data_IF_076160103614
#
_entry.id   IF_076160103614
#
_cell.length_a   1.000
_cell.length_b   1.000
_cell.length_c   1.000
_cell.angle_alpha   90.00
_cell.angle_beta   90.00
_cell.angle_gamma   90.00
#
_symmetry.space_group_name_H-M   'P 1'
#
loop_
_entity.id
_entity.type
_entity.pdbx_description
1 polymer ?
#
# COMPACT_ATOMS: atom_id res chain seq x y z
N UNK A 1 -33.48 -1.90 -5.51
CA UNK A 1 -32.13 -1.57 -4.63
C UNK A 1 -31.09 -1.46 -6.23
N UNK A 2 -30.59 -0.54 -6.69
CA UNK A 2 -29.61 -0.65 -7.28
C UNK A 2 -28.33 -1.15 -6.94
N UNK A 3 -26.93 -2.10 -7.67
CA UNK A 3 -25.79 -3.04 -7.08
C UNK A 3 -25.01 -1.38 -6.81
N UNK A 4 -24.78 -2.26 -5.22
CA UNK A 4 -23.81 -0.60 -4.40
C UNK A 4 -22.73 -0.39 -5.73
N UNK A 5 -22.70 0.61 -6.25
CA UNK A 5 -21.64 1.46 -6.53
C UNK A 5 -20.53 1.09 -5.62
N UNK A 6 -19.49 0.68 -5.81
CA UNK A 6 -18.09 0.66 -5.40
C UNK A 6 -17.14 1.64 -6.03
N UNK A 7 -17.36 2.98 -4.72
CA UNK A 7 -16.41 3.95 -5.09
C UNK A 7 -15.39 3.64 -5.84
N UNK A 8 -14.77 4.26 -6.52
CA UNK A 8 -13.53 3.76 -7.09
C UNK A 8 -12.34 4.79 -6.08
N UNK A 9 -11.35 3.62 -5.25
CA UNK A 9 -9.79 4.41 -5.22
C UNK A 9 -9.38 4.92 -5.65
N UNK A 10 -8.27 5.84 -4.72
CA UNK A 10 -6.74 5.77 -5.61
C UNK A 10 -5.94 4.91 -5.79
N UNK A 11 -6.17 4.06 -5.49
CA UNK A 11 -5.60 2.69 -5.70
C UNK A 11 -6.01 1.92 -7.03
N UNK A 12 -7.55 1.83 -7.17
CA UNK A 12 -7.95 1.29 -8.58
C UNK A 12 -7.99 2.50 -9.50
N UNK A 13 -7.63 3.57 -9.44
CA UNK A 13 -7.49 4.61 -10.22
C UNK A 13 -6.06 4.48 -11.39
N UNK A 14 -5.04 3.67 -10.20
CA UNK A 14 -3.59 3.54 -10.71
C UNK A 14 -3.73 2.30 -11.38
N UNK A 15 -4.08 1.41 -10.99
CA UNK A 15 -4.30 0.08 -11.33
C UNK A 15 -4.88 0.55 -13.16
N UNK A 16 -5.58 1.04 -12.95
CA UNK A 16 -6.29 1.76 -14.55
C UNK A 16 -5.53 2.29 -15.38
N UNK A 17 -4.53 2.88 -14.65
CA UNK A 17 -3.23 3.16 -15.78
C UNK A 17 -2.50 2.74 -16.06
N UNK A 18 -1.80 1.55 -15.19
CA UNK A 18 -1.16 0.68 -14.72
C UNK A 18 -1.25 -0.47 -16.32
N UNK A 19 -2.61 -0.53 -16.00
CA UNK A 19 -3.47 -1.60 -16.67
C UNK A 19 -3.30 -1.52 -18.61
N UNK A 20 -4.19 0.14 -18.92
CA UNK A 20 -3.96 0.88 -19.94
C UNK A 20 -2.69 1.22 -20.65
N UNK A 21 -1.73 1.41 -19.91
CA UNK A 21 -0.57 1.79 -20.22
C UNK A 21 0.74 0.29 -20.72
N UNK A 22 -0.01 -0.89 -20.15
CA UNK A 22 0.69 -2.21 -20.20
C UNK A 22 1.46 -2.40 -18.78
N UNK A 23 1.52 -2.07 -17.99
CA UNK A 23 3.03 -2.03 -16.92
C UNK A 23 2.54 -2.91 -15.52
N UNK A 24 1.18 -3.41 -16.45
CA UNK A 24 0.61 -5.19 -15.16
C UNK A 24 1.16 -6.27 -15.65
N UNK A 25 1.37 -6.11 -17.16
CA UNK A 25 1.71 -7.35 -18.03
C UNK A 25 2.49 -8.81 -17.11
N UNK A 26 3.72 -8.21 -16.40
CA UNK A 26 4.77 -9.14 -15.72
C UNK A 26 4.37 -9.17 -14.45
N UNK A 27 3.67 -7.99 -13.95
CA UNK A 27 3.32 -7.87 -12.57
C UNK A 27 2.41 -9.50 -11.77
N UNK A 28 3.15 -9.95 -10.67
CA UNK A 28 3.03 -11.21 -9.73
C UNK A 28 1.72 -11.10 -9.87
N UNK A 29 0.93 -11.94 -9.51
CA UNK A 29 -0.70 -12.30 -9.18
C UNK A 29 -0.71 -12.14 -7.47
N UNK A 30 0.26 -12.64 -7.02
CA UNK A 30 0.14 -12.45 -5.62
C UNK A 30 1.54 -11.79 -4.96
N UNK A 31 1.20 -11.30 -3.60
CA UNK A 31 2.71 -10.52 -2.84
C UNK A 31 3.78 -11.00 -3.26
N UNK A 32 4.74 -10.40 -4.10
CA UNK A 32 6.35 -10.89 -4.52
C UNK A 32 7.03 -9.67 -4.79
N UNK A 33 8.19 -10.03 -4.85
CA UNK A 33 9.28 -8.30 -5.42
C UNK A 33 9.54 -9.52 -6.86
N UNK A 34 9.24 -8.25 -8.02
CA UNK A 34 9.74 -8.86 -9.10
C UNK A 34 10.74 -9.19 -9.48
N UNK A 35 10.68 -8.92 -10.97
CA UNK A 35 12.66 -8.43 -11.04
C UNK A 35 13.48 -7.52 -10.32
N UNK A 36 14.64 -7.49 -10.43
CA UNK A 36 15.86 -6.16 -9.84
C UNK A 36 15.20 -4.97 -10.08
N UNK A 37 15.38 -4.96 -12.01
CA UNK A 37 15.18 -4.21 -12.56
C UNK A 37 13.63 -2.98 -12.47
N UNK A 38 12.57 -3.87 -12.31
CA UNK A 38 11.00 -3.22 -11.85
C UNK A 38 11.19 -2.94 -10.60
N UNK A 39 11.41 -3.88 -9.42
CA UNK A 39 12.05 -3.04 -8.10
C UNK A 39 12.87 -1.91 -8.16
N UNK A 40 13.72 -1.78 -8.81
CA UNK A 40 14.84 -0.13 -8.83
C UNK A 40 13.99 0.47 -9.56
N UNK A 41 13.14 0.54 -10.81
CA UNK A 41 12.13 1.44 -10.89
C UNK A 41 11.14 1.86 -10.49
N UNK A 42 10.34 0.85 -9.58
CA UNK A 42 9.46 1.78 -8.37
C UNK A 42 9.83 2.40 -7.32
N UNK A 43 10.96 2.34 -7.05
CA UNK A 43 11.73 2.53 -6.07
C UNK A 43 12.36 4.25 -6.50
N UNK A 44 12.88 4.38 -7.74
CA UNK A 44 13.65 5.19 -8.21
C UNK A 44 12.31 6.00 -8.22
N UNK A 45 11.21 5.76 -9.10
CA UNK A 45 9.97 6.89 -9.16
C UNK A 45 9.45 7.39 -8.19
N UNK A 46 9.65 6.66 -6.62
CA UNK A 46 9.21 7.47 -5.58
C UNK A 46 10.34 8.54 -5.24
N UNK A 47 11.82 7.93 -5.09
CA UNK A 47 12.64 8.83 -4.72
C UNK A 47 12.83 10.33 -6.01
N UNK A 48 12.38 10.21 -7.41
CA UNK A 48 12.40 11.19 -8.19
C UNK A 48 11.30 12.72 -7.65
N UNK A 49 9.63 11.83 -7.36
CA UNK A 49 9.16 12.54 -6.47
C UNK A 49 9.41 13.08 -5.14
N UNK A 50 9.88 12.59 -4.47
CA UNK A 50 10.29 13.02 -3.33
C UNK A 50 11.00 14.34 -3.43
N UNK A 51 12.69 14.17 -4.47
CA UNK A 51 13.44 15.47 -4.60
C UNK A 51 11.89 16.63 -5.23
N UNK A 52 11.16 16.31 -6.01
CA UNK A 52 9.92 17.28 -7.01
C UNK A 52 9.80 18.24 -5.67
N UNK A 53 9.12 17.26 -4.41
CA UNK A 53 8.82 18.24 -3.56
C UNK A 53 9.43 19.11 -2.43
N UNK A 54 10.56 18.76 -2.71
CA UNK A 54 11.98 19.16 -2.31
C UNK A 54 12.23 20.59 -2.59
N UNK A 55 12.28 20.60 -3.89
CA UNK A 55 12.34 21.66 -4.72
C UNK A 55 11.01 22.49 -4.79
N UNK A 56 9.70 22.10 -4.73
CA UNK A 56 8.45 22.78 -4.73
C UNK A 56 8.31 23.26 -3.49
N UNK A 57 9.33 23.09 -1.97
CA UNK A 57 8.99 23.48 -0.87
C UNK A 57 10.09 24.95 -0.89
N UNK A 58 11.43 24.31 -1.21
CA UNK A 58 12.06 25.32 -1.97
C UNK A 58 11.78 26.67 -2.27
N UNK A 59 11.43 26.53 -3.36
CA UNK A 59 10.64 27.85 -4.38
C UNK A 59 9.89 28.17 -3.24
N UNK A 60 8.95 27.62 -2.49
CA UNK A 60 7.35 28.18 -1.91
C UNK A 60 6.43 28.00 -2.79
N UNK A 61 6.30 27.10 -3.97
CA UNK A 61 5.77 27.12 -5.08
C UNK A 61 4.47 25.99 -4.29
N UNK A 62 3.41 26.20 -4.15
CA UNK A 62 2.21 25.44 -3.56
C UNK A 62 1.57 24.91 -4.78
N UNK A 63 1.18 24.70 -5.96
CA UNK A 63 1.10 24.12 -7.14
C UNK A 63 2.07 23.17 -7.15
N UNK A 64 3.48 23.29 -7.16
CA UNK A 64 4.50 22.56 -7.45
C UNK A 64 4.34 21.53 -5.96
N UNK A 65 4.43 22.00 -5.03
CA UNK A 65 4.39 20.99 -3.89
C UNK A 65 2.75 19.70 -3.62
N UNK A 66 1.94 20.59 -4.07
CA UNK A 66 0.64 19.74 -4.25
C UNK A 66 0.87 18.59 -5.39
N UNK A 67 1.26 19.36 -6.64
CA UNK A 67 1.41 18.09 -7.42
C UNK A 67 2.12 16.94 -6.80
N UNK A 68 3.38 17.25 -6.54
CA UNK A 68 4.54 16.54 -5.96
C UNK A 68 4.08 15.64 -4.82
N UNK A 69 3.37 15.91 -3.72
CA UNK A 69 2.23 15.27 -3.03
C UNK A 69 1.52 14.14 -3.62
N UNK A 70 0.80 14.89 -4.14
CA UNK A 70 -0.48 13.56 -5.40
C UNK A 70 0.75 12.36 -5.77
N UNK A 71 1.21 12.91 -6.68
CA UNK A 71 2.69 11.94 -7.31
C UNK A 71 2.99 10.61 -6.48
N UNK A 72 3.88 11.63 -5.55
CA UNK A 72 3.96 10.28 -3.96
C UNK A 72 3.03 9.40 -4.21
N UNK A 73 2.12 9.35 -3.89
CA UNK A 73 0.55 8.72 -3.93
C UNK A 73 0.45 7.57 -5.11
N UNK A 74 0.64 8.34 -6.30
CA UNK A 74 0.40 7.85 -7.19
C UNK A 74 1.50 6.55 -7.56
N UNK A 75 2.71 7.17 -7.28
CA UNK A 75 4.02 5.94 -7.68
C UNK A 75 4.11 4.86 -6.79
N UNK A 76 3.59 5.56 -5.07
CA UNK A 76 3.69 4.65 -4.33
C UNK A 76 2.76 3.63 -4.45
N UNK A 77 1.44 3.53 -5.32
CA UNK A 77 0.30 2.47 -5.67
C UNK A 77 0.50 1.78 -6.63
N UNK A 78 1.14 2.61 -7.49
CA UNK A 78 1.93 2.02 -8.43
C UNK A 78 2.80 0.83 -8.14
N UNK A 79 4.06 1.08 -7.28
CA UNK A 79 4.61 -0.09 -6.26
C UNK A 79 3.64 -1.32 -6.12
N UNK A 80 2.63 -0.65 -5.26
CA UNK A 80 1.67 -1.73 -4.83
C UNK A 80 1.47 -2.96 -5.83
N UNK A 81 0.59 -2.47 -6.79
CA UNK A 81 0.70 -3.09 -7.78
C UNK A 81 1.37 -3.60 -8.49
N UNK A 82 2.84 -3.21 -8.77
CA UNK A 82 3.80 -3.81 -9.80
C UNK A 82 4.03 -5.09 -8.29
N UNK A 83 4.07 -5.07 -7.32
CA UNK A 83 4.24 -5.69 -6.34
C UNK A 83 3.10 -6.71 -5.67
N UNK A 84 2.40 -7.01 -6.72
CA UNK A 84 1.12 -7.80 -6.76
C UNK A 84 0.23 -7.45 -5.19
N UNK A 85 0.20 -6.46 -4.66
CA UNK A 85 -0.39 -5.70 -3.76
C UNK A 85 -1.40 -4.62 -3.69
N UNK A 86 -2.74 -4.98 -3.30
CA UNK A 86 -3.36 -3.44 -3.41
C UNK A 86 -3.42 -2.90 -1.78
N UNK A 87 -2.78 -1.94 -1.88
CA UNK A 87 -2.68 -1.13 -1.07
C UNK A 87 -4.06 -0.70 0.20
N UNK A 88 -4.96 -0.76 -0.35
CA UNK A 88 -6.29 -0.38 0.34
C UNK A 88 -6.42 -0.83 1.77
N UNK A 89 -6.41 -1.88 1.68
CA UNK A 89 -6.78 -3.35 2.82
C UNK A 89 -5.49 -3.20 3.69
N UNK A 90 -4.31 -3.22 3.25
CA UNK A 90 -3.39 -2.81 3.97
C UNK A 90 -3.10 -1.37 4.86
N UNK A 91 -3.34 -0.44 3.71
CA UNK A 91 -4.22 0.73 4.98
C UNK A 91 -4.33 0.91 6.14
N UNK A 92 -6.09 0.47 5.48
CA UNK A 92 -6.75 0.60 6.62
C UNK A 92 -5.99 -0.19 7.90
N UNK A 93 -5.20 -1.40 7.45
CA UNK A 93 -5.00 -1.60 8.77
C UNK A 93 -3.68 -1.03 9.56
N UNK A 94 -3.34 -0.75 8.79
CA UNK A 94 -2.43 1.19 9.62
C UNK A 94 -2.73 2.03 10.07
N UNK A 95 -4.24 2.10 9.42
CA UNK A 95 -5.18 3.35 9.93
C UNK A 95 -5.55 2.71 11.24
N UNK A 96 -5.77 1.97 11.28
CA UNK A 96 -6.46 1.59 12.43
C UNK A 96 -5.39 1.00 13.75
N UNK A 97 -4.01 0.67 13.57
CA UNK A 97 -3.42 0.67 14.65
C UNK A 97 -2.50 1.87 14.49
N UNK A 98 -2.47 2.85 13.89
CA UNK A 98 -2.11 4.60 14.28
C UNK A 98 -3.54 4.88 15.26
N UNK A 99 -4.87 4.83 15.03
CA UNK A 99 -6.02 5.59 15.93
C UNK A 99 -5.97 4.67 17.32
N UNK A 100 -5.17 3.11 17.48
CA UNK A 100 -5.22 2.23 18.64
C UNK A 100 -3.64 3.22 19.55
N UNK A 101 -2.81 4.53 18.99
CA UNK A 101 -2.02 4.92 19.81
C UNK A 101 -3.00 5.92 20.76
N UNK A 102 -4.31 6.54 20.57
CA UNK A 102 -4.74 7.01 21.37
C UNK A 102 -4.73 6.54 23.07
N UNK A 103 -4.62 7.59 23.89
CA UNK A 103 -4.56 7.18 25.36
C UNK A 103 -6.40 6.51 25.59
N UNK A 104 -6.55 5.79 27.05
CA UNK A 104 -8.12 5.27 27.57
C UNK A 104 -8.68 6.26 27.70
N UNK A 105 -8.49 7.75 27.92
CA UNK A 105 -9.52 8.46 27.44
C UNK A 105 -9.97 9.24 26.72
N UNK A 106 -9.36 8.23 25.23
CA UNK A 106 -9.90 8.61 23.64
C UNK A 106 -8.40 9.94 23.20
N UNK A 107 -7.74 10.44 23.72
CA UNK A 107 -7.19 11.53 23.19
C UNK A 107 -5.81 11.07 23.35
N UNK A 108 -5.14 11.97 22.23
CA UNK A 108 -3.42 11.50 22.27
C UNK A 108 -2.44 11.72 22.76
N UNK A 109 -1.48 11.10 23.26
CA UNK A 109 -0.50 11.67 23.92
C UNK A 109 0.87 11.78 23.27
N UNK A 110 1.16 12.98 23.69
CA UNK A 110 2.55 13.70 22.91
C UNK A 110 3.83 13.48 23.64
N UNK A 111 5.02 13.19 22.80
CA UNK A 111 5.85 13.66 23.32
C UNK A 111 6.74 15.16 23.26
N UNK A 112 7.71 15.72 23.82
CA UNK A 112 7.92 17.05 23.76
C UNK A 112 7.88 17.62 22.08
N UNK A 113 8.16 17.12 21.29
CA UNK A 113 8.72 17.71 20.25
C UNK A 113 7.25 17.26 18.88
N UNK A 114 6.23 16.48 19.77
CA UNK A 114 4.63 16.53 19.10
C UNK A 114 4.94 15.28 19.12
N UNK A 115 5.43 14.46 18.40
CA UNK A 115 5.40 13.06 18.18
C UNK A 115 4.24 12.55 19.26
N UNK A 116 3.30 11.70 17.94
CA UNK A 116 2.40 11.12 18.86
C UNK A 116 3.27 9.49 19.83
N UNK A 117 2.41 9.19 20.73
CA UNK A 117 3.36 8.64 21.49
C UNK A 117 1.96 7.07 21.58
N UNK A 118 2.87 5.83 21.50
CA UNK A 118 1.53 4.82 21.64
C UNK A 118 0.61 4.57 23.05
N UNK A 119 -0.43 4.57 23.15
CA UNK A 119 -1.33 4.47 24.39
C UNK A 119 -1.06 3.41 24.70
N UNK A 120 -2.10 2.98 25.58
CA UNK A 120 -2.13 1.20 26.45
C UNK A 120 -2.36 0.27 25.39
N UNK A 121 -3.53 0.62 24.89
CA UNK A 121 -4.33 0.01 23.95
C UNK A 121 -3.76 -0.24 22.71
N UNK A 122 -2.72 0.37 22.63
CA UNK A 122 -1.76 0.63 21.36
C UNK A 122 -1.50 -1.27 20.54
N UNK A 123 -1.77 -1.55 19.44
CA UNK A 123 -1.18 -2.60 18.71
C UNK A 123 -0.71 -2.14 17.50
N UNK A 124 0.32 -3.33 17.02
CA UNK A 124 0.96 -3.21 16.10
C UNK A 124 0.25 -3.38 14.44
N UNK A 125 0.33 -2.90 13.62
CA UNK A 125 -0.46 -3.58 12.15
C UNK A 125 -0.31 -5.16 11.87
N UNK A 126 -1.25 -5.49 11.65
CA UNK A 126 -1.06 -6.93 11.00
C UNK A 126 -0.92 -7.12 9.55
N UNK A 127 -0.03 -6.58 8.99
CA UNK A 127 0.50 -7.05 7.72
C UNK A 127 0.75 -8.11 7.30
N UNK A 128 1.41 -9.27 7.74
CA UNK A 128 1.89 -10.54 7.20
C UNK A 128 0.83 -11.16 6.67
N UNK A 129 -0.61 -11.01 6.94
CA UNK A 129 -1.86 -12.04 6.16
C UNK A 129 -1.91 -11.33 4.98
N UNK A 130 -1.44 -10.18 5.06
CA UNK A 130 -1.51 -9.74 2.84
C UNK A 130 -0.57 -9.96 2.03
N UNK A 131 0.65 -10.54 3.03
CA UNK A 131 1.52 -11.34 2.08
C UNK A 131 1.51 -12.96 1.94
N UNK A 132 1.55 -13.62 3.06
CA UNK A 132 0.99 -15.01 3.30
C UNK A 132 -0.01 -15.70 3.04
N UNK A 133 -1.20 -15.51 3.23
CA UNK A 133 -2.86 -15.97 3.16
C UNK A 133 -2.58 -16.41 1.43
N UNK A 134 -2.69 -15.71 0.54
CA UNK A 134 -2.94 -16.33 -0.78
C UNK A 134 -1.87 -16.99 -0.73
N UNK A 135 -0.10 -17.14 -0.39
CA UNK A 135 0.86 -17.98 -0.45
C UNK A 135 -0.09 -19.63 0.31
N UNK A 136 -0.35 -19.70 1.21
CA UNK A 136 -1.25 -20.51 2.33
C UNK A 136 -2.08 -21.57 1.74
N UNK A 137 -2.85 -19.96 0.84
CA UNK A 137 -4.40 -21.29 0.10
C UNK A 137 -3.65 -21.38 -1.21
N UNK A 138 -3.02 -21.13 -2.02
CA UNK A 138 -2.30 -22.02 -2.78
C UNK A 138 -1.87 -23.41 -2.50
N UNK A 139 -0.88 -23.42 -1.16
CA UNK A 139 -0.28 -24.83 -1.05
C UNK A 139 -1.22 -25.33 -0.63
N UNK A 140 -1.97 -24.81 0.68
CA UNK A 140 -3.40 -26.03 0.72
C UNK A 140 -4.31 -26.76 -0.19
N UNK A 141 -5.01 -25.93 -1.47
CA UNK A 141 -5.15 -26.32 -2.43
C UNK A 141 -4.37 -27.08 -3.26
N UNK A 142 -3.30 -26.98 -3.26
CA UNK A 142 -1.97 -28.00 -3.87
C UNK A 142 -2.19 -29.37 -3.07
N UNK A 143 -2.02 -29.22 -1.91
CA UNK A 143 -1.96 -30.32 -1.18
C UNK A 143 -3.16 -31.60 -1.29
N UNK A 144 -4.46 -30.67 -1.20
CA UNK A 144 -5.68 -30.95 -1.74
C UNK A 144 -6.01 -31.82 -2.47
N UNK A 145 -5.54 -31.53 -3.94
CA UNK A 145 -5.31 -31.78 -5.30
C UNK A 145 -4.81 -32.83 -5.58
N UNK A 146 -3.52 -32.94 -5.03
CA UNK A 146 -2.25 -34.54 -4.42
C UNK A 146 -2.99 -35.47 -3.41
N UNK A 147 -3.75 -35.10 -2.61
CA UNK A 147 -4.42 -36.05 -1.96
C UNK A 147 -5.33 -36.91 -2.45
N UNK A 148 -6.78 -36.10 -3.28
CA UNK A 148 -7.68 -36.51 -4.35
C UNK A 148 -7.49 -37.19 -5.35
N UNK A 149 -5.94 -37.09 -5.96
CA UNK A 149 -5.52 -37.89 -6.94
C UNK A 149 -4.74 -39.10 -6.74
N UNK A 150 -4.59 -39.35 -5.60
CA UNK A 150 -4.38 -40.59 -4.91
C UNK A 150 -5.59 -41.57 -4.18
N UNK A 151 -6.35 -41.29 -4.30
CA UNK A 151 -7.01 -41.97 -3.96
C UNK A 151 -8.75 -42.21 -5.21
#
# INVERSE_FOLDING_TARGET
>A
MGPYMRYETNSDKVRKFMEAFGQLKNAPEDPELPDAETVKLRLDLIVEEVEELKEGLNRQNMVDVLDALCDILYVTYGAGHAFGIDLDEPFNNVHHSNMSKLGEDGKPIYREDGKVLKGPNYYAPSLAKFVWAPYEKKRNKKILEIVENKT
#
